data_IF_915848132907
#
_entry.id   IF_915848132907
#
_cell.length_a   1.000
_cell.length_b   1.000
_cell.length_c   1.000
_cell.angle_alpha   90.00
_cell.angle_beta   90.00
_cell.angle_gamma   90.00
#
_symmetry.space_group_name_H-M   'P 1'
#
loop_
_entity.id
_entity.type
_entity.pdbx_description
1 polymer ?
#
# COMPACT_ATOMS: atom_id res chain seq x y z
N UNK A 1 -3.45 -22.94 10.94
CA UNK A 1 -2.45 -22.37 9.94
C UNK A 1 -1.90 -21.02 10.89
N UNK A 2 -0.80 -20.69 11.11
CA UNK A 2 -0.76 -19.39 11.46
C UNK A 2 -1.50 -18.25 10.61
N UNK A 3 -2.42 -17.75 11.03
CA UNK A 3 -2.99 -16.31 10.26
C UNK A 3 -1.15 -15.58 9.75
N UNK A 4 -1.50 -15.72 8.31
CA UNK A 4 -0.11 -14.58 7.58
C UNK A 4 -0.90 -13.20 7.92
N UNK A 5 -0.01 -12.17 8.48
CA UNK A 5 -0.14 -10.97 8.58
C UNK A 5 0.94 -9.77 8.14
N UNK A 6 2.22 -10.91 7.57
CA UNK A 6 2.11 -10.12 6.74
C UNK A 6 3.14 -10.94 5.44
N UNK A 7 3.05 -9.79 4.21
CA UNK A 7 3.58 -10.40 3.36
C UNK A 7 4.41 -9.51 2.47
N UNK A 8 5.67 -10.26 2.04
CA UNK A 8 6.89 -9.56 1.69
C UNK A 8 7.12 -9.31 -0.08
N UNK A 9 7.00 -8.70 -0.96
CA UNK A 9 7.14 -8.86 -2.53
C UNK A 9 8.54 -8.06 -2.75
N UNK A 10 8.67 -7.07 -2.11
CA UNK A 10 9.93 -6.36 -2.41
C UNK A 10 10.72 -6.87 -3.76
N UNK A 11 10.86 -5.95 -4.67
CA UNK A 11 11.54 -6.07 -5.62
C UNK A 11 11.21 -7.38 -6.93
N UNK A 12 9.64 -7.50 -7.26
CA UNK A 12 9.02 -8.80 -7.69
C UNK A 12 9.14 -8.37 -9.09
N UNK A 13 9.01 -6.86 -9.55
CA UNK A 13 8.39 -6.09 -11.04
C UNK A 13 6.70 -6.70 -10.94
N UNK A 14 6.02 -6.55 -10.10
CA UNK A 14 4.67 -6.58 -10.20
C UNK A 14 4.07 -5.67 -11.18
N UNK A 15 4.65 -4.64 -11.46
CA UNK A 15 3.93 -3.47 -12.14
C UNK A 15 2.42 -3.10 -11.71
N UNK A 16 1.55 -2.70 -12.33
CA UNK A 16 0.42 -2.30 -12.24
C UNK A 16 -0.90 -3.21 -12.42
N UNK A 17 -0.06 -3.90 -12.99
CA UNK A 17 -0.86 -5.19 -13.47
C UNK A 17 -1.23 -6.00 -12.18
N UNK A 18 0.34 -6.55 -11.63
CA UNK A 18 -0.10 -7.37 -10.52
C UNK A 18 -0.47 -6.66 -9.16
N UNK A 19 -0.47 -5.41 -9.34
CA UNK A 19 -1.61 -4.98 -8.29
C UNK A 19 -2.46 -5.23 -8.05
N UNK A 20 -3.55 -5.18 -9.67
CA UNK A 20 -4.49 -5.61 -9.60
C UNK A 20 -5.11 -6.98 -9.93
N UNK A 21 -3.88 -7.75 -9.75
CA UNK A 21 -4.53 -9.30 -8.97
C UNK A 21 -4.66 -9.50 -7.67
N UNK A 22 -3.41 -8.59 -6.62
CA UNK A 22 -3.42 -8.32 -5.59
C UNK A 22 -4.64 -7.98 -4.90
N UNK A 23 -5.24 -6.86 -5.28
CA UNK A 23 -6.11 -6.20 -4.77
C UNK A 23 -7.81 -7.26 -4.89
N UNK A 24 -8.00 -8.60 -5.78
CA UNK A 24 -8.75 -9.04 -6.54
C UNK A 24 -8.40 -10.33 -5.24
N UNK A 25 -7.30 -10.62 -4.41
CA UNK A 25 -6.76 -12.20 -4.09
C UNK A 25 -7.63 -12.43 -2.35
N UNK A 26 -8.31 -13.38 -2.33
CA UNK A 26 -8.85 -13.18 -0.85
C UNK A 26 -8.31 -13.48 0.62
N UNK A 27 -7.10 -14.45 -0.37
CA UNK A 27 -5.98 -14.87 0.63
C UNK A 27 -5.49 -13.74 1.13
N UNK A 28 -5.65 -12.75 1.22
CA UNK A 28 -5.11 -11.52 1.42
C UNK A 28 -5.70 -11.08 2.59
N UNK A 29 -6.85 -11.05 3.29
CA UNK A 29 -7.56 -11.03 3.75
C UNK A 29 -7.31 -10.25 4.89
N UNK A 30 -5.98 -11.30 5.52
CA UNK A 30 -5.64 -11.07 6.74
C UNK A 30 -4.71 -10.50 6.82
N UNK A 31 -4.19 -9.63 6.06
CA UNK A 31 -2.40 -9.18 5.73
C UNK A 31 -2.72 -7.99 6.59
N UNK A 32 -2.06 -6.98 7.33
CA UNK A 32 -1.56 -6.69 8.15
C UNK A 32 -0.58 -5.61 7.81
N UNK A 33 0.67 -6.09 7.15
CA UNK A 33 1.76 -5.67 6.64
C UNK A 33 1.98 -5.98 5.34
N UNK A 34 2.17 -5.20 4.23
CA UNK A 34 2.67 -5.32 2.89
C UNK A 34 3.40 -4.74 2.27
N UNK A 35 4.40 -5.18 1.95
CA UNK A 35 6.12 -4.53 1.18
C UNK A 35 5.61 -4.93 0.03
N UNK A 36 5.74 -3.23 -0.87
CA UNK A 36 5.71 -3.65 -2.51
C UNK A 36 6.47 -2.88 -2.99
N UNK A 37 7.72 -2.25 -2.14
CA UNK A 37 9.09 -1.82 -2.91
C UNK A 37 9.24 -1.93 -4.29
N UNK A 38 9.95 -1.33 -5.00
CA UNK A 38 9.99 -1.86 -5.96
C UNK A 38 9.92 -2.75 -7.23
N UNK A 39 8.81 -2.27 -7.22
CA UNK A 39 7.58 -3.41 -8.16
C UNK A 39 7.29 -2.39 -9.31
N UNK A 40 7.74 -1.32 -9.52
CA UNK A 40 7.36 -0.47 -10.63
C UNK A 40 5.91 -0.43 -10.97
N UNK A 41 5.34 0.03 -9.74
CA UNK A 41 4.45 0.34 -9.25
C UNK A 41 3.38 1.83 -9.58
N UNK A 42 3.11 2.41 -10.74
CA UNK A 42 2.84 4.18 -10.78
C UNK A 42 1.87 4.45 -9.94
N UNK A 43 1.77 5.85 -10.30
CA UNK A 43 0.03 6.82 -9.56
C UNK A 43 -0.72 5.71 -10.12
N UNK A 44 -1.05 5.24 -11.36
CA UNK A 44 -2.38 4.46 -11.50
C UNK A 44 -2.44 2.60 -10.40
N UNK A 45 -1.61 2.52 -10.62
CA UNK A 45 -1.19 1.32 -9.71
C UNK A 45 -1.74 1.50 -8.08
N UNK A 46 -1.39 3.05 -7.89
CA UNK A 46 -2.15 3.49 -6.44
C UNK A 46 -3.62 3.59 -6.15
N UNK A 47 -3.86 3.96 -7.47
CA UNK A 47 -5.38 4.09 -7.89
C UNK A 47 -6.48 3.04 -7.40
N UNK A 48 -5.76 1.66 -8.40
CA UNK A 48 -6.21 0.21 -8.06
C UNK A 48 -6.35 0.06 -6.92
N UNK A 49 -4.77 0.01 -6.06
CA UNK A 49 -4.53 -0.06 -4.57
C UNK A 49 -5.86 0.19 -3.57
N UNK A 50 -6.23 1.58 -4.04
CA UNK A 50 -7.22 2.41 -3.63
C UNK A 50 -8.67 1.63 -3.25
N UNK A 51 -8.67 0.87 -4.39
CA UNK A 51 -10.13 0.09 -4.18
C UNK A 51 -10.24 -1.12 -3.68
N UNK A 52 -8.68 -1.46 -2.82
CA UNK A 52 -8.53 -3.04 -2.44
C UNK A 52 -9.72 -4.16 -1.84
N UNK A 53 -10.51 -4.39 -1.83
CA UNK A 53 -11.42 -5.47 -1.09
C UNK A 53 -11.05 -6.24 -0.47
N UNK A 54 -10.11 -6.91 -0.38
CA UNK A 54 -9.41 -7.88 0.79
C UNK A 54 -8.27 -7.58 1.24
N UNK A 55 -7.99 -5.91 1.25
CA UNK A 55 -7.09 -5.42 2.03
C UNK A 55 -7.52 -4.55 3.20
N UNK A 56 -8.86 -4.67 3.83
CA UNK A 56 -9.40 -3.55 4.54
C UNK A 56 -8.66 -4.15 6.29
N UNK A 57 -7.63 -5.27 6.83
CA UNK A 57 -6.80 -5.39 7.74
C UNK A 57 -5.63 -4.86 7.65
N UNK A 58 -5.29 -4.48 6.22
CA UNK A 58 -3.68 -3.89 6.24
C UNK A 58 -3.82 -2.61 7.06
N UNK A 59 -2.51 -2.64 7.68
CA UNK A 59 -2.22 -1.51 8.75
C UNK A 59 -1.13 -0.81 8.34
N UNK A 60 -0.01 -1.40 7.40
CA UNK A 60 1.20 -0.87 6.95
C UNK A 60 1.47 -0.99 5.52
N UNK A 61 1.75 -0.43 4.67
CA UNK A 61 2.10 -0.35 3.07
C UNK A 61 3.29 0.09 3.21
N UNK A 62 4.50 -0.72 2.45
CA UNK A 62 5.92 0.13 1.85
C UNK A 62 5.64 0.17 0.52
N UNK A 63 6.11 0.88 -0.18
CA UNK A 63 6.20 1.21 -1.50
C UNK A 63 7.61 2.19 -2.53
N UNK A 64 8.36 2.11 -1.30
CA UNK A 64 9.84 2.43 -1.92
C UNK A 64 10.17 1.96 -3.04
N UNK A 65 10.49 3.11 -3.80
CA UNK A 65 11.32 2.69 -5.21
C UNK A 65 10.72 2.22 -6.35
N UNK A 66 9.35 2.57 -6.26
CA UNK A 66 8.12 2.92 -7.24
C UNK A 66 8.23 4.22 -7.48
N UNK A 67 7.94 3.69 -9.24
CA UNK A 67 7.80 5.40 -9.83
C UNK A 67 6.34 6.18 -9.46
N UNK A 68 6.48 6.32 -8.21
CA UNK A 68 5.01 7.17 -7.70
C UNK A 68 5.20 8.53 -7.96
N UNK A 69 4.36 9.24 -8.47
CA UNK A 69 4.82 10.88 -8.55
C UNK A 69 4.27 11.66 -7.86
N UNK A 70 2.72 11.18 -6.73
CA UNK A 70 1.80 11.46 -6.02
C UNK A 70 0.93 11.42 -6.01
N UNK A 71 0.27 12.21 -7.54
CA UNK A 71 -1.02 11.94 -7.67
C UNK A 71 -2.22 10.74 -7.14
N UNK A 72 -1.34 9.89 -7.68
CA UNK A 72 -1.98 8.53 -7.14
C UNK A 72 -1.91 8.18 -5.77
N UNK A 73 -1.25 9.29 -5.01
CA UNK A 73 -1.35 9.07 -3.22
C UNK A 73 -2.77 9.40 -2.68
N UNK A 74 -3.39 10.15 -3.29
CA UNK A 74 -4.68 11.08 -2.88
C UNK A 74 -6.04 9.60 -2.76
N UNK A 75 -5.62 8.69 -3.47
CA UNK A 75 -6.55 7.23 -3.81
C UNK A 75 -6.36 6.81 -2.15
N UNK A 76 -5.16 6.37 -1.59
CA UNK A 76 -4.66 5.88 -0.83
C UNK A 76 -5.55 6.74 0.84
N UNK A 77 -5.66 7.29 0.74
CA UNK A 77 -6.35 8.61 1.55
C UNK A 77 -7.40 8.78 1.39
N UNK A 78 -8.18 8.38 0.76
CA UNK A 78 -9.40 8.29 0.30
C UNK A 78 -10.58 6.81 0.06
N UNK A 79 -9.17 6.24 0.52
CA UNK A 79 -9.84 4.75 0.10
C UNK A 79 -10.84 4.60 1.20
N UNK A 80 -12.20 4.04 0.85
CA UNK A 80 -13.08 3.53 1.93
C UNK A 80 -13.20 2.08 1.94
N UNK A 81 -11.71 1.47 1.24
CA UNK A 81 -11.85 -0.05 1.48
C UNK A 81 -10.66 -0.23 2.20
N UNK A 82 -9.21 0.38 2.61
CA UNK A 82 -8.06 0.36 3.40
C UNK A 82 -8.75 0.77 4.82
N UNK A 83 -9.77 0.40 6.04
CA UNK A 83 -10.11 0.60 6.68
C UNK A 83 -8.89 0.94 7.85
N UNK A 84 -7.98 0.03 7.75
CA UNK A 84 -7.01 -0.14 8.85
C UNK A 84 -5.85 0.27 8.67
N UNK A 85 -5.48 0.54 7.30
CA UNK A 85 -4.44 1.70 7.04
C UNK A 85 -3.79 2.95 7.49
N UNK A 86 -2.78 2.51 8.78
CA UNK A 86 -2.95 3.81 9.75
C UNK A 86 -1.31 4.50 9.02
N UNK A 87 -0.51 3.63 8.16
CA UNK A 87 0.96 3.86 7.82
C UNK A 87 1.00 3.92 6.37
N UNK A 88 1.89 4.52 5.66
CA UNK A 88 2.55 4.04 3.88
C UNK A 88 3.95 4.75 3.48
N UNK A 89 4.50 4.65 2.92
CA UNK A 89 5.41 4.83 2.95
C UNK A 89 6.00 4.76 1.93
N UNK A 90 6.15 5.75 0.30
CA UNK A 90 6.35 6.18 -0.78
C UNK A 90 7.86 6.20 -1.43
N UNK A 91 8.56 6.61 -0.33
CA UNK A 91 10.02 7.36 -0.11
C UNK A 91 10.94 7.19 0.71
N UNK A 92 11.91 7.25 0.61
CA UNK A 92 12.94 7.52 1.95
C UNK A 92 12.77 9.01 2.29
N UNK A 93 12.47 9.31 4.00
CA UNK A 93 12.27 9.75 4.77
C UNK A 93 10.75 10.20 4.62
N UNK A 94 10.43 9.64 3.67
CA UNK A 94 8.31 9.83 3.62
C UNK A 94 7.78 9.17 4.25
N UNK A 95 7.13 9.47 5.26
CA UNK A 95 6.27 8.12 5.66
C UNK A 95 4.56 9.31 6.53
N UNK A 96 4.04 8.61 5.91
CA UNK A 96 2.31 9.01 5.92
C UNK A 96 1.57 8.08 7.38
N UNK A 97 1.01 9.10 8.26
CA UNK A 97 0.61 8.35 9.36
C UNK A 97 -1.06 8.48 9.43
N UNK A 98 -2.14 8.11 9.66
CA UNK A 98 -3.46 8.45 10.03
C UNK A 98 -3.95 8.28 11.62
N UNK A 99 -3.38 9.85 12.58
CA UNK A 99 -3.96 10.48 13.53
C UNK A 99 -5.16 11.59 13.64
N UNK A 100 -6.30 10.82 13.57
CA UNK A 100 -7.51 11.87 13.35
C UNK A 100 -6.96 12.69 12.31
N UNK A 101 -6.71 11.70 11.19
CA UNK A 101 -6.22 12.52 9.89
C UNK A 101 -5.24 12.19 9.40
N UNK A 102 -5.04 12.28 8.18
CA UNK A 102 -3.47 12.14 7.47
C UNK A 102 -2.42 13.21 7.98
N UNK A 103 -1.34 12.94 8.52
CA UNK A 103 0.04 13.40 8.77
C UNK A 103 1.00 13.18 7.76
N UNK A 104 1.73 14.37 8.02
CA UNK A 104 3.04 14.13 6.83
C UNK A 104 4.37 14.22 7.92
N UNK A 105 5.39 13.52 7.93
CA UNK A 105 6.57 13.75 8.31
C UNK A 105 7.76 13.23 7.60
N UNK A 106 8.66 14.06 6.64
CA UNK A 106 10.07 13.61 6.58
C UNK A 106 10.82 13.19 7.71
N UNK A 107 11.95 12.38 7.34
CA UNK A 107 12.60 11.68 8.19
C UNK A 107 13.67 12.10 7.27
N UNK A 108 14.49 13.21 8.08
CA UNK A 108 15.65 13.74 8.10
C UNK A 108 17.22 12.64 7.41
#
# INVERSE_FOLDING_TARGET
MKDISWLDLDDNKLGDEGVEDLVNCPLLKNIQYLNLNKNGISDKGLEILGTAKFLGNLKRLHLKGNPIKGEGVVSLFNSETLDSLSTFQINDGWTCKKREGWRYKPQD
#
